data_IF_629300030519
#
_entry.id   IF_629300030519
#
_cell.length_a   1.000
_cell.length_b   1.000
_cell.length_c   1.000
_cell.angle_alpha   90.00
_cell.angle_beta   90.00
_cell.angle_gamma   90.00
#
_symmetry.space_group_name_H-M   'P 1'
#
loop_
_entity.id
_entity.type
_entity.pdbx_description
1 polymer ?
#
# COMPACT_ATOMS: atom_id res chain seq x y z
N UNK A 1 -11.11 25.11 -13.03
CA UNK A 1 -12.00 23.62 -11.64
C UNK A 1 -11.36 24.86 -10.12
N UNK A 2 -11.45 24.15 -9.29
CA UNK A 2 -10.92 25.35 -7.75
C UNK A 2 -9.80 23.96 -7.36
N UNK A 3 -8.68 24.45 -7.19
CA UNK A 3 -7.61 23.32 -7.23
C UNK A 3 -7.44 23.63 -4.98
N UNK A 4 -7.24 22.31 -4.75
CA UNK A 4 -7.06 22.48 -3.17
C UNK A 4 -6.19 23.65 -2.22
N UNK A 5 -5.15 24.10 -3.43
CA UNK A 5 -4.86 25.25 -2.70
C UNK A 5 -5.71 26.76 -2.81
N UNK A 6 -6.55 26.85 -3.82
CA UNK A 6 -7.78 27.44 -3.41
C UNK A 6 -8.80 27.22 -2.60
N UNK A 7 -9.53 25.84 -2.04
CA UNK A 7 -10.18 25.28 -1.16
C UNK A 7 -9.46 25.96 0.00
N UNK A 8 -8.04 25.47 0.50
CA UNK A 8 -7.53 25.73 1.45
C UNK A 8 -7.69 27.42 1.92
N UNK A 9 -6.98 28.30 1.34
CA UNK A 9 -6.86 29.50 1.21
C UNK A 9 -8.47 30.03 1.44
N UNK A 10 -9.78 29.37 1.02
CA UNK A 10 -11.45 29.62 1.37
C UNK A 10 -11.42 29.34 2.96
N UNK A 11 -10.93 28.36 3.28
CA UNK A 11 -10.80 27.65 4.79
C UNK A 11 -10.53 29.00 5.57
N UNK A 12 -9.32 29.20 5.43
CA UNK A 12 -8.20 30.31 5.89
C UNK A 12 -9.16 31.52 6.49
N UNK A 13 -9.40 31.92 5.59
CA UNK A 13 -10.59 33.51 4.75
C UNK A 13 -12.01 33.02 6.03
N UNK A 14 -12.22 31.82 6.17
CA UNK A 14 -13.53 31.75 6.93
C UNK A 14 -13.41 31.40 8.16
N UNK A 15 -11.70 31.22 8.62
CA UNK A 15 -11.39 31.47 10.21
C UNK A 15 -11.18 29.71 10.63
N UNK A 16 -11.08 28.89 9.66
CA UNK A 16 -10.98 27.48 9.71
C UNK A 16 -9.39 27.25 9.48
N UNK A 17 -8.17 27.17 10.79
CA UNK A 17 -6.83 27.24 10.28
C UNK A 17 -6.63 25.68 10.33
N UNK A 18 -5.47 26.39 8.87
CA UNK A 18 -4.62 25.14 8.74
C UNK A 18 -3.31 25.21 9.47
N UNK A 19 -2.94 25.05 10.86
CA UNK A 19 -2.00 25.58 10.99
C UNK A 19 -0.69 25.11 10.62
N UNK A 20 -0.46 23.61 10.51
CA UNK A 20 0.85 22.96 10.12
C UNK A 20 2.10 23.21 8.59
N UNK A 21 0.87 23.31 7.45
CA UNK A 21 1.18 23.41 6.51
C UNK A 21 0.25 24.25 5.18
N UNK A 22 -0.62 25.16 6.17
CA UNK A 22 -1.67 26.14 5.52
C UNK A 22 -2.00 25.88 4.25
N UNK A 23 -2.06 26.61 2.70
CA UNK A 23 -2.02 26.44 1.48
C UNK A 23 -1.29 26.01 0.32
N UNK A 24 -0.74 24.50 1.38
CA UNK A 24 0.40 24.06 0.58
C UNK A 24 -0.10 23.18 -0.98
N UNK A 25 -1.28 23.21 -0.63
CA UNK A 25 -1.99 22.53 -1.92
C UNK A 25 -2.58 20.79 -2.02
N UNK A 26 -1.91 20.54 -0.50
CA UNK A 26 -2.16 19.03 -0.34
C UNK A 26 -3.34 18.66 0.39
N UNK A 27 -3.95 17.84 -0.07
CA UNK A 27 -5.41 17.33 0.56
C UNK A 27 -5.37 16.70 1.95
N UNK A 28 -4.07 17.00 2.15
CA UNK A 28 -3.64 16.15 3.63
C UNK A 28 -5.09 16.40 5.07
N UNK A 29 -4.41 15.53 6.09
CA UNK A 29 -5.49 15.56 7.67
C UNK A 29 -6.25 16.88 7.84
N UNK A 30 -4.97 17.44 8.10
CA UNK A 30 -5.48 19.38 8.65
C UNK A 30 -6.59 20.05 7.18
N UNK A 31 -6.72 19.76 6.36
CA UNK A 31 -7.49 20.31 4.85
C UNK A 31 -9.21 19.38 5.48
N UNK A 32 -8.58 18.28 5.35
CA UNK A 32 -9.86 17.24 5.20
C UNK A 32 -10.58 17.61 7.22
N UNK A 33 -9.84 18.19 8.42
CA UNK A 33 -10.34 18.44 9.04
C UNK A 33 -11.17 19.87 9.10
N UNK A 34 -10.33 20.71 8.96
CA UNK A 34 -10.78 21.86 8.28
C UNK A 34 -12.14 22.10 7.48
N UNK A 35 -12.33 21.24 6.29
CA UNK A 35 -13.16 20.94 5.79
C UNK A 35 -14.88 20.57 6.39
N UNK A 36 -14.79 19.34 7.20
CA UNK A 36 -15.51 18.70 7.83
C UNK A 36 -15.92 19.88 9.08
N UNK A 37 -15.12 20.31 9.57
CA UNK A 37 -15.28 21.61 10.49
C UNK A 37 -16.32 22.81 9.82
N UNK A 38 -16.27 23.03 8.69
CA UNK A 38 -16.80 24.10 7.74
C UNK A 38 -18.32 23.30 7.57
N UNK A 39 -18.24 22.37 7.49
CA UNK A 39 -19.61 21.48 7.08
C UNK A 39 -20.67 20.98 7.75
N UNK A 40 -19.38 20.82 9.32
CA UNK A 40 -20.48 21.05 10.46
C UNK A 40 -21.37 22.11 10.81
N UNK A 41 -20.53 23.57 10.71
CA UNK A 41 -21.13 25.02 10.62
C UNK A 41 -22.39 24.91 9.54
N UNK A 42 -21.84 24.84 8.52
CA UNK A 42 -22.92 24.78 7.58
C UNK A 42 -24.35 24.02 7.99
N UNK A 43 -24.21 22.43 8.58
CA UNK A 43 -25.51 21.91 8.68
C UNK A 43 -26.36 22.77 9.73
N UNK A 44 -25.44 23.18 10.97
CA UNK A 44 -26.20 24.23 11.89
C UNK A 44 -27.12 25.65 11.07
N UNK A 45 -26.39 26.34 10.43
CA UNK A 45 -26.51 26.96 10.15
C UNK A 45 -28.36 27.09 8.92
N UNK A 46 -28.06 25.66 8.33
CA UNK A 46 -28.88 25.45 7.42
C UNK A 46 -30.13 25.09 8.20
N UNK A 47 -30.11 24.84 9.98
CA UNK A 47 -31.24 23.90 10.11
C UNK A 47 -31.39 22.09 9.79
N UNK A 48 -30.13 21.98 9.52
CA UNK A 48 -29.94 20.70 8.69
C UNK A 48 -29.49 19.69 10.34
N UNK A 49 -29.86 18.36 10.07
CA UNK A 49 -29.16 17.41 10.91
C UNK A 49 -27.82 16.74 10.16
N UNK A 50 -26.69 17.00 11.18
CA UNK A 50 -25.46 16.22 10.74
C UNK A 50 -25.82 15.03 10.17
N UNK A 51 -25.63 14.62 9.21
CA UNK A 51 -25.75 13.09 8.46
C UNK A 51 -25.50 12.19 10.07
N UNK A 52 -25.85 11.21 10.28
CA UNK A 52 -25.40 10.14 10.93
C UNK A 52 -24.16 9.96 10.69
N UNK A 53 -23.20 9.64 11.34
CA UNK A 53 -21.57 9.20 11.32
C UNK A 53 -21.80 7.66 10.83
N UNK A 54 -21.52 7.83 9.51
CA UNK A 54 -21.40 6.14 8.73
C UNK A 54 -21.53 5.31 10.27
N UNK A 55 -22.34 4.84 10.35
CA UNK A 55 -22.03 3.53 12.02
C UNK A 55 -20.54 3.31 11.59
N UNK A 56 -19.79 2.78 12.51
CA UNK A 56 -18.09 2.62 12.65
C UNK A 56 -18.34 1.19 11.58
N UNK A 57 -17.74 1.28 10.38
CA UNK A 57 -17.74 0.35 9.76
C UNK A 57 -17.99 -1.20 10.82
N UNK A 58 -18.98 -1.74 10.90
CA UNK A 58 -18.46 -3.06 11.99
C UNK A 58 -18.55 -3.74 10.74
N UNK A 59 -16.66 -4.24 11.66
CA UNK A 59 -16.00 -4.68 10.91
C UNK A 59 -16.33 -6.54 10.73
N UNK A 60 -17.18 -6.80 9.81
CA UNK A 60 -17.54 -7.94 9.50
C UNK A 60 -17.88 -7.93 8.01
N UNK A 61 -16.63 -6.87 7.39
CA UNK A 61 -15.93 -6.91 6.22
C UNK A 61 -15.59 -8.85 6.19
N UNK A 62 -15.64 -9.41 5.47
CA UNK A 62 -15.12 -10.66 4.82
C UNK A 62 -13.68 -10.33 4.93
N UNK A 63 -12.77 -10.80 5.49
CA UNK A 63 -11.43 -11.02 5.41
C UNK A 63 -10.85 -10.68 3.59
N UNK A 64 -10.67 -10.07 3.83
CA UNK A 64 -9.87 -10.35 1.69
C UNK A 64 -9.21 -11.04 1.85
N UNK A 65 -7.92 -11.74 2.89
CA UNK A 65 -7.34 -12.39 2.99
C UNK A 65 -7.97 -13.39 3.86
N UNK A 66 -8.36 -15.27 2.80
CA UNK A 66 -8.43 -16.38 3.98
C UNK A 66 -7.69 -16.50 4.66
N UNK A 67 -8.20 -16.53 6.30
CA UNK A 67 -7.50 -17.02 7.83
C UNK A 67 -6.74 -17.93 7.67
N UNK A 68 -7.02 -18.89 6.73
CA UNK A 68 -5.78 -20.47 6.74
C UNK A 68 -4.91 -20.12 5.69
N UNK A 69 -4.39 -18.59 5.09
CA UNK A 69 -3.56 -18.54 4.36
C UNK A 69 -2.56 -17.16 5.63
N UNK A 70 -2.98 -17.08 6.67
CA UNK A 70 -2.35 -16.28 8.10
C UNK A 70 -2.20 -17.34 8.88
N UNK A 71 -1.21 -18.07 8.86
CA UNK A 71 -0.81 -18.75 10.16
C UNK A 71 -0.21 -18.02 11.22
N UNK A 72 -0.74 -18.72 12.33
CA UNK A 72 0.08 -17.85 13.86
C UNK A 72 1.57 -17.90 13.42
N UNK A 73 2.52 -16.71 13.32
CA UNK A 73 3.67 -16.67 13.28
C UNK A 73 4.17 -15.59 13.42
N UNK A 74 5.40 -14.86 14.43
CA UNK A 74 6.26 -13.54 14.50
C UNK A 74 6.66 -13.45 12.97
N UNK A 75 6.20 -12.26 12.62
CA UNK A 75 6.68 -11.63 11.01
C UNK A 75 7.23 -10.20 11.75
N UNK A 76 8.07 -10.02 11.24
CA UNK A 76 8.44 -8.68 11.22
C UNK A 76 8.47 -7.30 10.54
N UNK A 77 8.17 -8.13 8.86
CA UNK A 77 8.19 -6.94 7.92
C UNK A 77 6.89 -7.60 7.11
N UNK A 78 6.30 -6.90 5.82
CA UNK A 78 6.06 -6.78 4.71
C UNK A 78 7.02 -6.54 3.62
N UNK A 79 7.50 -7.02 2.47
CA UNK A 79 7.72 -6.72 1.19
C UNK A 79 6.91 -6.67 0.14
N UNK A 80 6.57 -5.32 -0.51
CA UNK A 80 5.93 -5.56 -1.98
C UNK A 80 6.84 -5.53 -2.85
N UNK A 81 6.20 -6.07 -3.99
CA UNK A 81 6.71 -6.66 -5.76
C UNK A 81 6.38 -6.24 -6.42
N UNK A 82 6.64 -6.62 -7.16
CA UNK A 82 5.98 -7.09 -9.34
C UNK A 82 7.00 -8.30 -9.12
N UNK A 83 6.12 -9.26 -10.01
CA UNK A 83 6.25 -10.16 -10.41
C UNK A 83 7.39 -9.97 -11.99
N UNK A 84 7.34 -8.93 -12.52
CA UNK A 84 7.97 -8.61 -13.50
C UNK A 84 7.49 -9.40 -14.98
N UNK A 85 6.15 -10.25 -14.31
CA UNK A 85 5.90 -11.21 -15.44
C UNK A 85 4.41 -11.06 -16.00
N UNK A 86 3.76 -11.80 -16.45
CA UNK A 86 2.11 -11.32 -16.86
C UNK A 86 1.42 -10.96 -15.81
N UNK A 87 -0.43 -10.74 -16.36
CA UNK A 87 -1.44 -10.22 -15.51
C UNK A 87 -1.94 -11.55 -14.75
N UNK A 88 -1.45 -12.70 -14.62
CA UNK A 88 -1.53 -13.83 -14.26
C UNK A 88 -0.49 -14.34 -13.39
N UNK A 89 -0.77 -14.92 -12.04
CA UNK A 89 0.40 -15.88 -11.27
C UNK A 89 0.53 -17.19 -12.12
N UNK A 90 1.67 -17.29 -12.46
CA UNK A 90 2.49 -18.27 -12.77
C UNK A 90 2.77 -19.24 -11.37
N UNK A 91 2.78 -20.34 -12.09
CA UNK A 91 3.56 -21.36 -10.62
C UNK A 91 5.14 -20.99 -10.07
N UNK A 92 5.40 -20.68 -10.63
CA UNK A 92 7.04 -20.02 -10.82
C UNK A 92 6.94 -18.67 -9.75
N UNK A 93 5.98 -17.86 -10.16
CA UNK A 93 5.61 -16.89 -9.06
C UNK A 93 5.22 -17.07 -7.86
N UNK A 94 4.15 -18.25 -7.77
CA UNK A 94 3.96 -18.90 -6.69
C UNK A 94 4.86 -19.62 -5.64
N UNK A 95 5.60 -20.05 -6.49
CA UNK A 95 7.14 -20.30 -5.98
C UNK A 95 7.70 -19.79 -5.26
N UNK A 96 7.44 -18.28 -4.81
CA UNK A 96 8.55 -17.26 -4.69
C UNK A 96 7.41 -16.31 -3.46
N UNK A 97 6.57 -15.94 -3.65
CA UNK A 97 5.53 -15.03 -3.02
C UNK A 97 4.67 -15.92 -2.10
N UNK A 98 4.43 -14.97 -0.81
CA UNK A 98 3.19 -15.55 -0.08
C UNK A 98 1.74 -15.43 -0.75
N UNK A 99 1.60 -14.04 -1.26
CA UNK A 99 0.28 -14.10 -1.83
C UNK A 99 0.54 -13.33 -3.37
N UNK A 100 -0.42 -13.02 -3.98
CA UNK A 100 -0.31 -12.21 -5.72
C UNK A 100 -1.28 -12.11 -5.36
N UNK A 101 -1.06 -11.26 -6.78
CA UNK A 101 -2.53 -10.13 -6.83
C UNK A 101 -2.51 -10.18 -8.59
N UNK A 102 -3.31 -10.24 -9.24
CA UNK A 102 -3.72 -10.89 -10.77
C UNK A 102 -4.41 -9.10 -10.83
N UNK A 103 -4.14 -8.78 -12.78
CA UNK A 103 -4.73 -7.22 -12.63
C UNK A 103 -6.24 -7.25 -12.29
N UNK A 104 -6.52 -7.83 -12.58
CA UNK A 104 -8.43 -8.10 -11.85
C UNK A 104 -8.36 -7.77 -10.05
N UNK A 105 -7.65 -7.88 -9.35
CA UNK A 105 -7.55 -7.74 -7.90
C UNK A 105 -7.56 -9.09 -7.75
N UNK A 106 -7.27 -10.46 -7.90
CA UNK A 106 -8.09 -11.42 -7.78
C UNK A 106 -6.68 -11.64 -7.12
N UNK A 107 -7.11 -12.23 -5.55
CA UNK A 107 -5.96 -12.77 -4.68
C UNK A 107 -5.43 -14.45 -5.38
N UNK A 108 -4.24 -14.70 -5.30
CA UNK A 108 -3.51 -15.74 -5.65
C UNK A 108 -2.77 -16.41 -4.35
N UNK A 109 -2.70 -17.52 -3.77
CA UNK A 109 -2.11 -17.81 -3.13
C UNK A 109 -0.69 -18.69 -3.85
N UNK A 110 0.11 -18.05 -2.92
CA UNK A 110 1.67 -18.34 -3.13
C UNK A 110 1.49 -20.28 -2.67
N UNK A 111 2.64 -21.08 -2.64
CA UNK A 111 2.97 -22.32 -2.13
C UNK A 111 3.62 -22.03 -1.02
N UNK A 112 4.87 -21.63 -0.57
CA UNK A 112 5.22 -21.63 0.72
C UNK A 112 4.20 -20.80 1.59
N UNK A 113 4.24 -21.74 2.84
CA UNK A 113 3.55 -20.76 3.78
C UNK A 113 4.51 -19.57 4.59
N UNK A 114 3.74 -18.47 5.53
CA UNK A 114 3.90 -17.52 5.86
C UNK A 114 5.19 -17.71 6.90
N UNK A 115 4.49 -18.94 7.91
CA UNK A 115 5.37 -19.48 8.63
C UNK A 115 6.65 -20.16 8.80
N UNK A 116 6.98 -20.20 7.34
CA UNK A 116 8.66 -21.13 6.93
C UNK A 116 9.43 -19.65 6.85
N UNK A 117 8.60 -18.31 6.56
CA UNK A 117 9.48 -17.29 6.61
C UNK A 117 10.06 -16.60 8.20
N UNK A 118 9.08 -17.20 9.44
CA UNK A 118 8.99 -16.96 10.90
C UNK A 118 10.58 -16.92 10.86
N UNK A 119 11.96 -15.96 11.85
CA UNK A 119 12.86 -16.38 12.09
C UNK A 119 12.90 -17.42 13.11
N UNK A 120 14.19 -18.56 12.76
CA UNK A 120 14.88 -18.24 11.16
C UNK A 120 13.73 -19.19 10.54
N UNK A 121 14.30 -18.57 9.15
CA UNK A 121 13.56 -19.43 8.14
C UNK A 121 14.12 -20.44 8.19
N UNK A 122 13.26 -21.02 7.68
CA UNK A 122 13.29 -22.78 7.19
C UNK A 122 13.24 -23.37 6.40
N UNK A 123 13.66 -24.36 5.34
CA UNK A 123 13.83 -24.86 4.40
C UNK A 123 12.78 -24.73 3.64
N UNK A 124 12.24 -24.26 2.23
CA UNK A 124 10.87 -24.26 1.38
C UNK A 124 10.30 -22.88 1.81
N UNK A 125 10.95 -22.05 2.68
CA UNK A 125 10.81 -20.45 2.57
C UNK A 125 10.35 -19.86 1.11
N UNK A 126 9.49 -18.63 1.18
CA UNK A 126 9.54 -17.53 -0.01
C UNK A 126 10.89 -17.02 -0.07
N UNK A 127 11.89 -17.11 -1.05
CA UNK A 127 12.55 -16.11 -1.32
C UNK A 127 12.48 -15.27 -2.41
N UNK A 128 11.45 -14.09 -1.62
CA UNK A 128 11.76 -13.06 -2.65
C UNK A 128 12.44 -11.79 -2.47
N UNK A 129 13.74 -11.70 -1.36
CA UNK A 129 14.20 -10.39 -1.42
C UNK A 129 15.61 -11.04 -0.78
N UNK A 130 16.79 -10.95 -1.50
CA UNK A 130 18.34 -11.47 -1.21
C UNK A 130 18.46 -10.46 0.04
N UNK A 131 18.66 -11.61 1.19
CA UNK A 131 19.25 -11.26 2.10
C UNK A 131 18.17 -11.01 3.27
N UNK A 132 17.58 -10.90 3.22
CA UNK A 132 15.54 -10.04 4.15
C UNK A 132 14.67 -10.93 4.09
N UNK A 133 14.92 -12.39 3.43
CA UNK A 133 13.80 -13.46 3.41
C UNK A 133 13.15 -13.58 5.24
N UNK A 134 13.69 -13.86 5.70
CA UNK A 134 13.74 -14.13 7.20
C UNK A 134 12.91 -13.38 7.92
N UNK A 135 11.67 -13.40 8.60
CA UNK A 135 10.57 -12.28 9.26
C UNK A 135 9.96 -11.64 8.39
N UNK A 136 10.30 -11.89 7.31
CA UNK A 136 9.70 -11.13 6.02
C UNK A 136 8.34 -12.04 5.20
N UNK A 137 7.33 -10.63 5.09
CA UNK A 137 6.39 -11.75 3.88
C UNK A 137 6.49 -10.94 2.79
N UNK A 138 6.56 -11.68 1.80
CA UNK A 138 6.52 -11.15 0.61
C UNK A 138 4.63 -11.00 -0.34
N UNK A 139 4.51 -10.44 -0.91
CA UNK A 139 3.27 -9.36 -1.59
C UNK A 139 3.63 -9.06 -3.31
N UNK A 140 3.23 -9.79 -4.17
CA UNK A 140 3.12 -9.57 -4.96
C UNK A 140 2.45 -8.92 -6.21
N UNK A 141 2.48 -8.11 -6.89
CA UNK A 141 1.70 -7.80 -8.33
C UNK A 141 2.12 -8.60 -9.05
N UNK A 142 1.01 -9.15 -10.11
CA UNK A 142 1.53 -10.28 -11.11
C UNK A 142 1.16 -8.67 -12.31
N UNK A 143 2.20 -8.15 -12.98
CA UNK A 143 2.64 -7.07 -13.70
C UNK A 143 4.31 -6.88 -14.00
N UNK A 144 4.43 -5.72 -14.85
CA UNK A 144 5.23 -5.10 -15.39
C UNK A 144 6.38 -5.95 -16.28
N UNK A 145 5.82 -7.17 -17.20
CA UNK A 145 6.22 -8.15 -17.97
C UNK A 145 6.83 -7.45 -19.35
N UNK A 146 7.97 -7.02 -19.35
CA UNK A 146 8.65 -6.48 -20.50
C UNK A 146 8.63 -4.96 -20.51
N UNK A 147 8.73 -4.26 -19.09
CA UNK A 147 8.64 -3.18 -18.56
C UNK A 147 10.37 -2.87 -18.90
N UNK A 148 10.48 -0.37 -18.97
CA UNK A 148 12.02 -0.58 -18.66
C UNK A 148 11.90 0.37 -17.72
N UNK A 149 13.09 1.06 -16.91
CA UNK A 149 12.95 1.56 -16.01
C UNK A 149 13.13 3.69 -16.24
N UNK A 150 14.02 3.17 -17.36
CA UNK A 150 14.52 4.18 -17.65
C UNK A 150 15.07 4.33 -19.39
N UNK A 151 14.39 4.78 -20.41
CA UNK A 151 12.94 6.11 -20.08
C UNK A 151 12.32 4.45 -19.59
N UNK A 152 11.08 5.09 -18.94
CA UNK A 152 10.40 4.30 -18.25
C UNK A 152 9.05 3.99 -19.22
N UNK A 153 8.93 2.74 -19.50
CA UNK A 153 7.92 2.01 -20.30
C UNK A 153 7.16 0.44 -19.65
N UNK A 154 6.05 0.92 -19.61
CA UNK A 154 5.47 -0.28 -18.41
C UNK A 154 5.45 -1.53 -19.14
N UNK A 155 5.38 -1.78 -20.38
CA UNK A 155 5.51 -2.93 -21.08
C UNK A 155 4.28 -3.49 -21.15
N UNK A 156 4.00 -4.67 -21.24
CA UNK A 156 2.94 -5.12 -22.47
C UNK A 156 1.97 -5.67 -21.04
N UNK A 157 2.46 -5.05 -19.84
CA UNK A 157 1.65 -5.76 -18.48
C UNK A 157 1.55 -4.87 -17.41
N UNK A 158 1.76 -3.44 -17.89
CA UNK A 158 1.18 -2.49 -17.21
C UNK A 158 0.46 -3.02 -15.38
N UNK A 159 1.22 -2.26 -14.47
CA UNK A 159 0.21 -2.30 -12.90
C UNK A 159 -1.26 -1.40 -13.05
N UNK A 160 -2.02 -2.28 -12.54
CA UNK A 160 -3.15 -1.63 -13.03
C UNK A 160 -3.67 -0.86 -11.56
N UNK A 161 -4.53 -0.53 -11.52
CA UNK A 161 -5.42 0.49 -10.25
C UNK A 161 -5.56 -0.31 -9.48
N UNK A 162 -6.84 -1.56 -9.39
CA UNK A 162 -7.22 -2.50 -8.94
C UNK A 162 -6.00 -3.34 -8.44
N UNK A 163 -5.12 -3.63 -8.92
CA UNK A 163 -4.17 -4.32 -8.16
C UNK A 163 -3.58 -3.91 -6.84
N UNK A 164 -3.47 -2.60 -7.10
CA UNK A 164 -2.68 -1.79 -6.15
C UNK A 164 -3.75 -1.35 -5.32
N UNK A 165 -4.72 -1.35 -5.44
CA UNK A 165 -6.18 -1.70 -4.12
C UNK A 165 -5.90 -2.06 -3.30
N UNK A 166 -5.91 -3.77 -4.11
CA UNK A 166 -6.19 -4.99 -3.53
C UNK A 166 -4.77 -5.03 -2.76
N UNK A 167 -3.89 -4.78 -3.03
CA UNK A 167 -2.24 -4.62 -2.37
C UNK A 167 -2.57 -3.94 -0.75
N UNK A 168 -2.88 -2.90 -0.84
CA UNK A 168 -3.29 -2.18 0.31
C UNK A 168 -3.91 -2.47 0.96
N UNK A 169 -4.72 -2.81 0.65
CA UNK A 169 -6.16 -3.65 1.51
C UNK A 169 -5.10 -5.48 2.25
N UNK A 170 -4.86 -5.96 1.26
CA UNK A 170 -4.07 -7.44 1.68
C UNK A 170 -2.74 -7.11 2.45
N UNK A 171 -1.93 -6.09 2.30
CA UNK A 171 -1.26 -5.54 3.34
C UNK A 171 -1.76 -4.92 4.73
N UNK A 172 -2.60 -4.16 4.70
CA UNK A 172 -2.99 -3.79 5.98
C UNK A 172 -4.09 -4.89 6.92
N UNK A 173 -4.34 -6.07 6.31
CA UNK A 173 -4.89 -7.26 7.24
C UNK A 173 -3.42 -7.84 7.47
N UNK A 174 -2.43 -8.37 6.55
CA UNK A 174 -1.20 -8.63 7.24
C UNK A 174 -0.56 -8.17 8.57
N UNK A 175 -0.71 -6.86 8.36
CA UNK A 175 -0.45 -5.65 9.50
C UNK A 175 -1.21 -5.60 10.70
N UNK A 176 -2.39 -6.09 10.55
CA UNK A 176 -3.25 -6.32 11.87
C UNK A 176 -3.19 -7.90 12.24
N UNK A 177 -3.13 -8.41 11.43
CA UNK A 177 -3.05 -9.95 12.46
C UNK A 177 -1.40 -10.43 12.67
N UNK A 178 -0.83 -9.65 12.28
CA UNK A 178 1.03 -10.40 12.74
C UNK A 178 1.25 -9.18 13.73
N UNK A 179 0.46 -7.88 14.02
CA UNK A 179 1.27 -6.60 15.08
C UNK A 179 2.05 -6.32 14.06
N UNK A 180 2.16 -5.63 12.62
CA UNK A 180 3.03 -5.27 12.52
C UNK A 180 2.68 -3.63 12.01
N UNK A 181 3.83 -2.52 12.69
CA UNK A 181 3.64 -1.48 12.41
C UNK A 181 4.09 -0.84 11.26
N UNK A 182 2.89 0.16 10.53
CA UNK A 182 3.21 0.58 9.15
C UNK A 182 4.56 1.27 9.29
N UNK A 183 5.78 1.33 8.41
CA UNK A 183 6.69 1.86 8.85
C UNK A 183 7.92 1.45 7.62
N UNK A 184 8.50 2.58 6.92
CA UNK A 184 9.69 2.84 5.50
C UNK A 184 10.62 1.47 6.15
N UNK A 185 10.45 0.95 7.23
CA UNK A 185 11.04 -0.23 7.41
C UNK A 185 10.42 -1.57 7.67
N UNK A 186 9.04 -1.68 7.60
CA UNK A 186 8.48 -2.97 8.04
C UNK A 186 6.93 -2.60 6.70
N UNK A 187 6.47 -1.95 6.48
CA UNK A 187 6.02 -2.10 5.54
C UNK A 187 6.32 -1.29 3.92
N UNK A 188 7.15 -1.77 3.17
CA UNK A 188 8.22 -1.06 1.88
C UNK A 188 8.21 -2.04 0.49
N UNK A 189 8.51 -1.47 -0.46
CA UNK A 189 8.68 -2.33 -1.72
C UNK A 189 10.25 -2.92 -1.67
N UNK A 190 10.54 -3.83 -2.79
CA UNK A 190 11.84 -4.53 -2.74
C UNK A 190 12.47 -3.31 -3.05
N UNK A 191 12.17 -2.36 -4.03
CA UNK A 191 13.30 -1.13 -4.24
C UNK A 191 13.71 -0.25 -2.66
N UNK A 192 13.17 -0.48 -1.66
CA UNK A 192 13.25 0.83 -0.77
C UNK A 192 13.99 -0.24 0.27
N UNK A 193 14.72 -1.41 -0.36
CA UNK A 193 15.19 -2.29 0.74
C UNK A 193 16.49 -1.98 1.40
N UNK A 194 17.49 -1.90 0.13
CA UNK A 194 18.79 -1.63 0.26
C UNK A 194 18.80 0.11 0.72
N UNK A 195 18.18 0.86 0.52
CA UNK A 195 18.48 2.05 1.33
C UNK A 195 17.73 2.65 2.48
N UNK A 196 16.53 1.72 3.10
CA UNK A 196 15.49 1.84 3.97
C UNK A 196 16.23 0.73 5.23
N UNK A 197 16.65 -0.57 4.62
CA UNK A 197 17.45 -1.37 5.61
C UNK A 197 18.60 -1.86 5.68
N UNK A 198 19.71 -0.70 4.81
CA UNK A 198 21.04 -1.30 4.39
C UNK A 198 21.58 -2.95 4.14
N UNK A 199 20.66 -3.51 3.81
CA UNK A 199 20.75 -5.07 3.03
C UNK A 199 20.76 -4.90 1.24
N UNK A 200 21.88 -4.81 1.41
CA UNK A 200 22.46 -5.01 0.06
C UNK A 200 21.45 -5.88 -1.23
N UNK A 201 20.95 -5.25 -2.24
CA UNK A 201 20.30 -5.77 -3.40
C UNK A 201 20.90 -6.43 -4.38
N UNK A 202 20.22 -7.18 -5.55
CA UNK A 202 21.27 -7.18 -6.95
C UNK A 202 20.06 -6.34 -7.93
N UNK A 203 19.57 -5.25 -8.22
CA UNK A 203 19.65 -4.66 -9.28
C UNK A 203 18.27 -4.86 -9.48
N UNK A 204 16.63 -5.42 -8.68
CA UNK A 204 15.20 -5.46 -9.36
C UNK A 204 15.05 -4.38 -8.93
N UNK A 205 14.70 -4.03 -9.56
CA UNK A 205 14.04 -1.93 -9.58
C UNK A 205 12.51 -2.89 -9.59
N UNK A 206 11.69 -2.44 -8.62
CA UNK A 206 10.77 -2.56 -7.87
C UNK A 206 9.66 -1.37 -8.25
N UNK A 207 8.50 -0.81 -7.13
CA UNK A 207 8.20 0.29 -7.08
C UNK A 207 8.92 1.90 -6.89
N UNK A 208 9.44 2.12 -7.84
CA UNK A 208 10.20 3.45 -8.44
C UNK A 208 9.48 4.03 -9.38
N UNK A 209 8.10 3.73 -10.31
CA UNK A 209 7.13 4.27 -10.42
C UNK A 209 5.66 3.52 -10.78
N UNK A 210 4.00 4.56 -10.09
CA UNK A 210 3.28 3.41 -10.39
C UNK A 210 2.94 3.40 -11.68
N UNK A 211 2.39 2.43 -12.65
CA UNK A 211 2.06 2.74 -14.02
C UNK A 211 0.64 3.39 -14.20
N UNK A 212 -0.18 2.71 -13.47
CA UNK A 212 -1.62 3.47 -13.38
C UNK A 212 -1.26 5.35 -12.72
N UNK A 213 -0.44 5.62 -12.25
CA UNK A 213 -0.69 6.48 -11.53
C UNK A 213 1.44 7.78 -12.20
N UNK A 214 1.73 7.81 -13.09
CA UNK A 214 2.96 8.44 -13.22
C UNK A 214 3.20 9.39 -13.18
N UNK A 215 2.47 10.73 -12.06
CA UNK A 215 2.71 11.66 -11.39
C UNK A 215 3.89 11.34 -9.82
N UNK A 216 3.48 9.84 -9.14
CA UNK A 216 4.55 9.22 -8.27
C UNK A 216 5.88 8.90 -8.95
N UNK A 217 7.20 9.18 -8.11
CA UNK A 217 7.95 8.76 -9.04
C UNK A 217 9.37 8.65 -7.85
N UNK A 218 9.99 7.56 -8.09
CA UNK A 218 11.28 6.99 -6.94
C UNK A 218 10.23 6.26 -5.75
N UNK A 219 11.23 5.13 -5.84
CA UNK A 219 11.04 4.56 -4.58
C UNK A 219 10.94 4.95 -3.40
N UNK A 220 11.30 6.14 -2.74
CA UNK A 220 10.63 6.85 -1.34
C UNK A 220 8.83 7.19 -1.83
N UNK A 221 8.83 7.80 -2.95
CA UNK A 221 7.44 8.04 -3.06
C UNK A 221 6.42 7.38 -3.18
N UNK A 222 6.68 6.34 -4.57
CA UNK A 222 5.57 4.74 -4.13
C UNK A 222 5.72 4.62 -2.24
N UNK A 223 6.77 4.04 -1.71
CA UNK A 223 6.65 3.52 -0.90
C UNK A 223 5.82 4.40 0.18
N UNK A 224 5.74 6.18 0.63
CA UNK A 224 5.25 6.55 0.72
C UNK A 224 3.75 6.31 0.84
N UNK A 225 3.21 6.56 -0.56
CA UNK A 225 1.85 6.16 -0.97
C UNK A 225 1.51 4.90 -0.54
N UNK A 226 2.40 3.88 -0.59
CA UNK A 226 1.87 2.72 0.19
C UNK A 226 1.58 2.63 1.39
N UNK A 227 2.54 2.94 1.90
CA UNK A 227 2.45 3.47 3.56
C UNK A 227 1.07 4.18 3.88
N UNK A 228 0.35 4.96 2.98
CA UNK A 228 -0.42 5.89 3.60
C UNK A 228 -1.50 5.32 3.28
N UNK A 229 -1.93 4.29 1.80
CA UNK A 229 -3.20 3.59 1.90
C UNK A 229 -2.78 2.74 2.67
N UNK A 230 -2.40 2.12 3.26
CA UNK A 230 -2.49 0.85 4.49
C UNK A 230 -2.81 1.48 5.61
N UNK A 231 -1.96 2.59 6.09
CA UNK A 231 -2.55 3.38 6.85
C UNK A 231 -4.53 3.35 7.51
N UNK A 232 -4.78 4.19 6.13
CA UNK A 232 -5.80 4.54 5.74
C UNK A 232 -7.27 2.91 6.02
N UNK A 233 -6.18 1.72 5.99
CA UNK A 233 -7.10 0.40 5.82
C UNK A 233 -7.27 0.08 7.39
N UNK A 234 -6.21 0.46 8.05
CA UNK A 234 -5.77 -0.46 9.70
C UNK A 234 -7.36 0.35 10.26
#
# INVERSE_FOLDING_TARGET
>A
MATVRDVQQRLIALGFPLPKYGADGDPGGETLSAVNSALDELVVRRGGSKPASAPPVSADTESVVPADWMPAAKMDRIICHWTAGTHKATEFDRGHYHMLIEADGKLVRGIPSIKLNKAPAKKGYAAHTLNCNTGSIGVSLCCMGGSVEKPFVPGKYPMTKEQWDKLTTVVAELCRKYGIKVTDRTVLSHAEVEHNLGITQRGKWNFTVLAFDLSVKGARACGDKLRAEVLAKL
#
